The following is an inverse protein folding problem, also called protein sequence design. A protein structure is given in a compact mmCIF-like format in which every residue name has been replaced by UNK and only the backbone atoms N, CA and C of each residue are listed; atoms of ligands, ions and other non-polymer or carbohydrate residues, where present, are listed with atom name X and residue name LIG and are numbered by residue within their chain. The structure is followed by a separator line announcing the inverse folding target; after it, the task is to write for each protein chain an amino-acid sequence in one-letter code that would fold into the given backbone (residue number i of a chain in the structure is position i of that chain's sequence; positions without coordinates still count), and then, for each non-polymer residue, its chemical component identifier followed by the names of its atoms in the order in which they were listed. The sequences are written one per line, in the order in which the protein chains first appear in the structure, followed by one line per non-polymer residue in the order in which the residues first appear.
data_IF_706878981284
#
_entry.id   IF_706878981284
#
_cell.length_a   1.000
_cell.length_b   1.000
_cell.length_c   1.000
_cell.angle_alpha   90.00
_cell.angle_beta   90.00
_cell.angle_gamma   90.00
#
_symmetry.space_group_name_H-M   'P 1'
#
loop_
_entity.id
_entity.type
_entity.pdbx_description
1 polymer ?
#
# COMPACT_ATOMS: atom_id res chain seq x y z
N UNK A 1 -24.35 -6.48 3.52
CA UNK A 1 -23.13 -5.60 3.11
C UNK A 1 -22.38 -6.33 1.52
N UNK A 2 -22.85 -4.90 0.71
CA UNK A 2 -22.92 -5.90 -0.80
C UNK A 2 -21.21 -5.78 -0.90
N UNK A 3 -20.44 -6.41 -1.08
CA UNK A 3 -18.87 -6.16 -1.88
C UNK A 3 -19.08 -5.56 -2.82
N UNK A 4 -18.39 -3.86 -2.70
CA UNK A 4 -18.40 -2.93 -3.61
C UNK A 4 -18.10 -3.40 -5.27
N UNK A 5 -17.40 -2.81 -5.71
CA UNK A 5 -17.27 -3.16 -7.34
C UNK A 5 -15.85 -2.80 -6.98
N UNK A 6 -14.75 -3.66 -8.03
CA UNK A 6 -13.83 -3.32 -7.18
C UNK A 6 -13.05 -3.58 -9.33
N UNK A 7 -12.00 -2.56 -9.80
CA UNK A 7 -11.70 -2.25 -10.62
C UNK A 7 -10.04 -2.02 -10.39
N UNK A 8 -9.57 -2.74 -11.65
CA UNK A 8 -8.10 -2.53 -11.47
C UNK A 8 -7.65 -1.08 -12.23
N UNK A 9 -6.80 -0.33 -11.48
CA UNK A 9 -6.87 0.83 -12.08
C UNK A 9 -5.23 1.31 -12.36
N UNK A 10 -4.77 2.28 -13.29
CA UNK A 10 -3.64 2.69 -13.02
C UNK A 10 -3.24 4.52 -12.42
N UNK A 11 -3.04 4.67 -11.03
CA UNK A 11 -2.86 5.28 -10.59
C UNK A 11 -1.63 6.63 -11.41
N UNK A 12 -0.99 6.42 -12.03
CA UNK A 12 -0.32 7.23 -12.81
C UNK A 12 -1.04 7.55 -14.01
N UNK A 13 -1.55 6.79 -14.99
CA UNK A 13 -2.49 7.32 -15.61
C UNK A 13 -3.45 8.76 -15.20
N UNK A 14 -4.15 8.03 -13.75
CA UNK A 14 -4.97 9.04 -13.36
C UNK A 14 -4.45 10.32 -12.39
N UNK A 15 -3.66 10.24 -11.78
CA UNK A 15 -2.76 11.49 -10.89
C UNK A 15 -2.04 12.08 -12.18
N UNK A 16 -1.68 11.56 -12.88
CA UNK A 16 -0.08 11.99 -14.29
C UNK A 16 -0.54 12.00 -15.16
N UNK A 17 -1.55 11.96 -15.73
CA UNK A 17 -1.80 11.64 -17.37
C UNK A 17 -0.38 11.16 -18.28
N UNK A 18 -0.48 10.01 -17.57
CA UNK A 18 0.50 8.89 -18.18
C UNK A 18 0.20 8.56 -19.00
N UNK A 19 0.88 8.13 -20.51
CA UNK A 19 0.64 6.84 -21.29
C UNK A 19 0.32 5.40 -20.61
N UNK A 20 -0.69 4.82 -20.81
CA UNK A 20 -1.16 3.44 -20.78
C UNK A 20 -0.04 2.44 -20.63
N UNK A 21 0.13 2.56 -21.88
CA UNK A 21 1.48 1.64 -22.38
C UNK A 21 2.35 1.49 -21.51
N UNK A 22 3.44 3.17 -21.27
CA UNK A 22 4.45 3.18 -20.71
C UNK A 22 3.46 3.43 -18.87
N UNK A 23 2.75 3.20 -18.97
CA UNK A 23 2.31 2.58 -17.19
C UNK A 23 2.28 1.75 -16.60
N UNK A 24 1.68 0.60 -17.48
CA UNK A 24 1.65 -0.62 -17.17
C UNK A 24 3.17 -1.86 -17.80
N UNK A 25 3.99 -1.22 -18.71
CA UNK A 25 4.97 -1.65 -19.75
C UNK A 25 5.81 -2.72 -18.19
N UNK A 26 6.03 -1.91 -16.89
CA UNK A 26 6.79 -2.61 -16.51
C UNK A 26 6.21 -4.11 -15.66
N UNK A 27 7.73 -5.06 -15.83
CA UNK A 27 6.84 -6.25 -14.91
C UNK A 27 6.64 -6.76 -13.50
N UNK A 28 4.90 -7.04 -13.53
CA UNK A 28 4.84 -7.39 -11.93
C UNK A 28 5.38 -8.90 -11.55
N UNK A 29 5.98 -8.27 -9.94
CA UNK A 29 6.84 -9.45 -9.35
C UNK A 29 5.56 -10.02 -8.44
N UNK A 30 4.54 -9.89 -8.11
CA UNK A 30 3.40 -10.22 -7.68
C UNK A 30 2.26 -10.82 -8.28
N UNK A 31 1.86 -11.97 -8.12
CA UNK A 31 0.21 -11.76 -9.40
C UNK A 31 -0.66 -10.65 -8.89
N UNK A 32 -0.65 -9.95 -7.87
CA UNK A 32 -1.81 -8.91 -7.26
C UNK A 32 -1.10 -7.95 -7.32
N UNK A 33 0.22 -7.64 -7.89
CA UNK A 33 0.83 -5.98 -7.88
C UNK A 33 -0.37 -5.48 -8.51
N UNK A 34 -0.65 -4.24 -8.62
CA UNK A 34 -1.28 -3.20 -8.77
C UNK A 34 -2.19 -2.01 -7.78
N UNK A 35 -3.06 -1.22 -8.45
CA UNK A 35 -3.88 -0.69 -7.75
C UNK A 35 -5.48 -1.28 -8.28
N UNK A 36 -6.13 -1.21 -6.92
CA UNK A 36 -7.40 -1.62 -7.53
C UNK A 36 -8.22 -0.53 -6.76
N UNK A 37 -9.12 -0.12 -7.82
CA UNK A 37 -10.28 1.02 -7.06
C UNK A 37 -11.46 0.67 -6.33
N UNK A 38 -11.71 0.66 -4.87
CA UNK A 38 -12.95 0.23 -4.39
C UNK A 38 -14.23 0.96 -4.44
N UNK A 39 -15.16 0.97 -5.29
CA UNK A 39 -16.38 1.81 -5.06
C UNK A 39 -17.68 1.07 -4.07
N UNK A 40 -17.93 1.91 -2.95
CA UNK A 40 -19.03 2.21 -2.04
C UNK A 40 -20.40 3.19 -2.11
N UNK A 41 -20.92 3.16 -2.38
CA UNK A 41 -21.91 4.13 -2.95
C UNK A 41 -21.70 5.07 -4.43
N UNK A 42 -21.36 6.29 -3.41
CA UNK A 42 -20.19 7.65 -4.15
C UNK A 42 -19.28 7.18 -4.28
N UNK A 43 -19.15 6.77 -2.96
CA UNK A 43 -17.23 7.40 -2.77
C UNK A 43 -16.26 6.03 -3.52
N UNK A 44 -14.97 6.31 -3.51
CA UNK A 44 -14.07 5.76 -4.19
C UNK A 44 -12.85 5.60 -2.88
N UNK A 45 -12.55 3.93 -2.74
CA UNK A 45 -10.84 4.05 -2.06
C UNK A 45 -10.45 3.23 -3.24
N UNK A 46 -8.93 3.15 -2.53
CA UNK A 46 -7.85 2.52 -3.13
C UNK A 46 -7.04 1.48 -3.23
N UNK A 47 -6.68 0.19 -3.36
CA UNK A 47 -5.97 -0.32 -3.05
C UNK A 47 -4.43 -0.62 -3.77
N UNK A 48 -3.58 -0.32 -3.26
CA UNK A 48 -2.16 -0.70 -3.71
C UNK A 48 -1.16 -1.75 -3.42
N UNK A 49 -1.03 -2.52 -4.43
CA UNK A 49 -0.61 -3.62 -3.59
C UNK A 49 0.84 -3.89 -4.67
N UNK A 50 2.25 -3.78 -4.10
CA UNK A 50 3.27 -3.82 -4.57
C UNK A 50 4.41 -5.19 -4.19
N UNK A 51 4.87 -6.21 -4.84
CA UNK A 51 5.90 -7.23 -4.40
C UNK A 51 7.37 -6.29 -4.53
N UNK A 52 7.91 -6.24 -4.17
CA UNK A 52 9.09 -5.56 -4.61
C UNK A 52 10.46 -6.87 -3.88
N UNK A 53 11.36 -7.20 -4.76
CA UNK A 53 12.39 -7.74 -4.44
C UNK A 53 13.48 -7.47 -3.72
N UNK A 54 14.86 -8.20 -3.29
CA UNK A 54 15.96 -7.28 -2.69
C UNK A 54 16.28 -6.04 -3.27
N UNK A 55 17.04 -6.40 -4.49
CA UNK A 55 17.94 -5.19 -5.33
C UNK A 55 17.05 -4.03 -4.96
N UNK A 56 15.74 -4.28 -5.29
CA UNK A 56 14.75 -2.18 -5.12
C UNK A 56 14.98 -1.95 -3.92
N UNK A 57 14.61 -2.60 -2.62
CA UNK A 57 14.93 -2.67 -1.37
C UNK A 57 16.36 -1.92 -0.74
N UNK A 58 17.74 -2.54 -1.41
CA UNK A 58 18.71 -2.16 -1.06
C UNK A 58 19.15 -0.79 -1.99
N UNK A 59 18.30 -0.54 -3.17
CA UNK A 59 18.43 0.72 -3.44
C UNK A 59 17.49 1.66 -3.40
N UNK A 60 16.14 1.52 -2.82
CA UNK A 60 15.13 2.51 -2.13
C UNK A 60 15.77 3.36 -1.23
N UNK A 61 16.80 1.88 -0.22
CA UNK A 61 17.23 2.05 1.31
C UNK A 61 18.72 1.99 1.36
N UNK A 62 19.32 2.71 1.00
CA UNK A 62 20.75 2.73 0.86
C UNK A 62 21.94 2.79 2.05
N UNK A 63 21.19 3.68 3.24
CA UNK A 63 21.76 3.43 4.08
C UNK A 63 21.93 2.41 5.30
N UNK A 64 21.39 1.23 4.76
CA UNK A 64 21.34 -0.37 5.46
C UNK A 64 20.76 -0.33 6.36
N UNK A 65 19.29 0.25 6.11
CA UNK A 65 18.53 0.16 7.14
C UNK A 65 17.44 -1.19 6.54
N UNK A 66 17.55 -2.03 7.59
CA UNK A 66 17.24 -3.54 7.60
C UNK A 66 15.47 -3.43 7.14
N UNK A 67 15.09 -3.59 6.05
CA UNK A 67 13.37 -3.58 5.70
C UNK A 67 12.79 -4.28 6.85
N UNK A 68 13.73 -5.12 7.81
CA UNK A 68 12.52 -5.25 8.78
C UNK A 68 12.67 -4.59 10.35
N UNK A 69 13.62 -3.33 10.04
CA UNK A 69 13.33 -2.85 11.07
C UNK A 69 11.92 -2.15 11.89
N UNK A 70 12.01 -1.54 13.26
CA UNK A 70 10.71 -1.65 13.90
C UNK A 70 10.49 -0.17 13.48
N UNK A 71 9.34 -0.11 12.56
CA UNK A 71 8.54 1.18 12.48
C UNK A 71 7.63 1.94 13.05
N UNK A 72 7.45 1.05 14.27
CA UNK A 72 6.70 1.18 15.08
C UNK A 72 7.46 1.82 16.96
N UNK A 73 8.71 2.07 16.09
CA UNK A 73 10.03 2.19 17.31
C UNK A 73 10.02 3.98 16.63
N UNK A 74 10.00 5.02 18.10
CA UNK A 74 10.44 6.18 17.98
C UNK A 74 12.39 6.26 16.78
N UNK A 75 12.25 6.86 15.21
CA UNK A 75 13.71 6.76 15.04
C UNK A 75 13.36 8.27 15.02
N UNK A 76 15.24 8.87 15.72
CA UNK A 76 15.46 10.47 14.79
C UNK A 76 14.27 11.29 15.93
N UNK A 77 13.51 12.10 14.66
CA UNK A 77 13.29 13.57 14.67
C UNK A 77 11.54 13.71 14.33
N UNK A 78 11.42 12.04 14.06
CA UNK A 78 10.05 12.03 12.92
C UNK A 78 9.06 11.93 14.07
N UNK A 79 8.08 12.01 13.99
CA UNK A 79 6.48 11.82 15.03
C UNK A 79 6.31 10.17 14.91
N UNK A 80 5.87 9.66 15.94
CA UNK A 80 5.59 7.70 15.85
C UNK A 80 4.26 7.85 14.75
N UNK A 81 4.57 6.73 14.19
CA UNK A 81 3.06 5.81 13.19
C UNK A 81 2.40 6.23 14.28
N UNK A 82 0.99 6.45 13.88
CA UNK A 82 0.18 6.13 14.36
C UNK A 82 -1.10 4.72 14.70
N UNK A 83 -1.44 4.46 15.49
CA UNK A 83 -1.41 2.74 14.99
C UNK A 83 -0.67 2.17 14.96
N UNK A 84 0.59 2.12 14.72
CA UNK A 84 1.56 1.19 14.75
C UNK A 84 1.69 -0.37 14.87
N UNK A 85 1.40 -1.71 15.00
CA UNK A 85 1.79 -2.93 15.14
C UNK A 85 2.76 -3.54 14.24
N UNK A 86 3.51 -3.84 14.98
CA UNK A 86 4.60 -4.91 14.65
C UNK A 86 4.10 -5.95 14.98
N UNK A 87 4.61 -7.43 14.21
CA UNK A 87 4.01 -8.51 14.29
C UNK A 87 5.61 -9.82 13.67
N UNK A 88 5.91 -10.76 14.84
CA UNK A 88 7.52 -11.35 14.48
C UNK A 88 5.97 -12.57 13.97
N UNK A 89 6.50 -13.16 12.91
CA UNK A 89 5.10 -14.12 12.46
C UNK A 89 6.32 -15.15 11.65
N UNK A 90 5.71 -16.47 11.88
CA UNK A 90 6.20 -17.94 11.64
C UNK A 90 7.09 -18.04 10.27
N UNK A 91 7.92 -18.62 10.37
CA UNK A 91 9.18 -18.53 9.47
C UNK A 91 10.11 -17.29 8.92
N UNK A 92 10.25 -16.01 9.83
CA UNK A 92 11.09 -15.03 9.94
C UNK A 92 10.70 -14.08 9.07
N UNK A 93 9.09 -13.70 8.96
CA UNK A 93 8.51 -12.98 8.50
C UNK A 93 7.90 -12.25 9.67
N UNK A 94 7.86 -10.40 8.82
CA UNK A 94 7.85 -9.78 9.81
C UNK A 94 6.50 -9.04 9.05
N UNK A 95 5.62 -8.72 9.72
CA UNK A 95 4.46 -7.52 9.32
C UNK A 95 4.37 -6.52 10.22
N UNK A 96 4.38 -5.37 9.56
CA UNK A 96 4.13 -3.90 10.30
C UNK A 96 2.85 -3.57 9.92
N UNK A 97 1.52 -3.09 10.25
CA UNK A 97 0.75 -2.16 9.88
C UNK A 97 0.66 -0.81 10.72
N UNK A 98 0.37 0.49 9.90
CA UNK A 98 0.28 1.71 10.96
C UNK A 98 -0.77 2.48 9.84
N UNK A 99 -1.18 3.42 10.99
CA UNK A 99 -2.41 4.41 10.29
C UNK A 99 -1.25 5.54 9.75
N UNK A 100 -1.72 5.84 8.69
CA UNK A 100 -0.97 6.75 7.90
C UNK A 100 -2.35 8.13 7.88
N UNK A 101 -2.71 9.58 8.76
CA UNK A 101 -3.35 10.32 8.91
C UNK A 101 -3.59 11.11 7.17
N UNK A 102 -4.26 11.72 7.38
CA UNK A 102 -4.82 12.75 6.00
C UNK A 102 -3.82 13.33 5.83
N UNK A 103 -3.33 13.79 4.02
CA UNK A 103 -2.15 14.51 4.14
C UNK A 103 -2.34 14.90 2.75
N UNK A 104 -1.54 16.43 2.75
CA UNK A 104 -1.56 16.33 1.25
C UNK A 104 0.05 17.14 0.70
N UNK A 105 -0.04 16.59 -0.14
CA UNK A 105 1.31 16.51 -0.74
C UNK A 105 1.40 18.22 -1.30
N UNK A 106 2.15 19.24 -0.75
CA UNK A 106 2.34 20.23 -1.93
C UNK A 106 1.83 20.32 -3.01
N UNK A 107 2.02 19.41 -4.08
CA UNK A 107 1.80 19.37 -5.85
C UNK A 107 0.97 18.17 -5.71
N UNK A 108 0.91 17.39 -5.24
CA UNK A 108 -0.07 15.91 -5.19
C UNK A 108 -1.14 16.39 -4.85
N UNK A 109 -2.35 15.46 -4.81
CA UNK A 109 -3.36 14.52 -4.53
C UNK A 109 -3.64 14.75 -2.89
N UNK A 110 -4.83 15.43 -2.43
CA UNK A 110 -4.64 15.61 -0.80
C UNK A 110 -5.46 14.12 -0.48
N UNK A 111 -5.01 13.24 -0.26
CA UNK A 111 -4.92 11.81 0.03
C UNK A 111 -6.12 11.85 1.60
N UNK A 112 -7.42 10.75 1.66
CA UNK A 112 -7.91 10.21 2.22
C UNK A 112 -7.18 9.85 3.68
N UNK A 113 -7.49 8.89 4.60
CA UNK A 113 -6.98 8.05 6.04
C UNK A 113 -6.76 6.65 4.99
N UNK A 114 -5.57 6.55 5.58
CA UNK A 114 -4.64 5.26 4.86
C UNK A 114 -4.74 4.44 5.86
N UNK A 115 -4.63 2.88 5.49
CA UNK A 115 -4.11 1.68 6.48
C UNK A 115 -2.68 1.41 5.51
N UNK A 116 -1.61 1.16 6.38
CA UNK A 116 -0.28 0.86 5.26
C UNK A 116 0.26 -0.14 6.00
N UNK A 117 0.43 -1.23 4.92
CA UNK A 117 0.87 -2.64 5.28
C UNK A 117 2.40 -2.62 4.86
N UNK A 118 3.03 -3.65 5.69
CA UNK A 118 4.88 -3.49 5.06
C UNK A 118 5.04 -5.18 6.04
N UNK A 119 5.28 -6.07 4.87
CA UNK A 119 5.13 -7.98 5.35
C UNK A 119 6.38 -7.57 4.42
N UNK A 120 7.88 -8.30 5.20
CA UNK A 120 8.77 -8.55 5.26
C UNK A 120 9.25 -10.02 5.30
N UNK A 121 10.23 -10.82 3.76
CA UNK A 121 9.91 -12.19 3.73
C UNK A 121 11.23 -12.11 4.16
N UNK A 122 11.46 -13.88 4.43
CA UNK A 122 12.81 -14.26 4.71
C UNK A 122 13.69 -14.00 3.90
N UNK A 123 13.60 -13.79 2.71
CA UNK A 123 14.16 -13.80 1.56
C UNK A 123 14.93 -12.53 1.03
N UNK A 124 14.41 -11.59 1.75
CA UNK A 124 14.63 -10.34 1.74
C UNK A 124 13.60 -9.77 0.53
N UNK A 125 12.64 -10.19 0.39
CA UNK A 125 11.47 -9.35 -0.33
C UNK A 125 11.06 -8.72 0.83
N UNK A 126 9.83 -7.68 0.25
CA UNK A 126 8.83 -7.12 0.68
C UNK A 126 7.63 -6.77 -0.01
N UNK A 127 6.56 -7.20 0.84
CA UNK A 127 4.92 -6.99 0.44
C UNK A 127 4.81 -5.44 0.67
N UNK A 128 4.43 -4.80 0.19
CA UNK A 128 4.27 -3.30 0.50
C UNK A 128 2.29 -3.05 -0.33
N UNK A 129 1.37 -3.12 1.02
CA UNK A 129 0.05 -3.10 0.94
C UNK A 129 -0.27 -1.14 1.26
N UNK A 130 -1.18 -0.83 0.34
CA UNK A 130 -1.96 0.94 0.35
C UNK A 130 -3.22 0.70 0.61
N UNK A 131 -3.76 0.76 1.58
CA UNK A 131 -5.36 1.12 1.82
C UNK A 131 -5.86 2.24 2.04
N UNK A 132 -6.22 3.02 1.37
CA UNK A 132 -6.90 4.36 1.06
C UNK A 132 -8.24 4.98 0.88
N UNK A 133 -8.78 5.38 1.57
CA UNK A 133 -10.07 6.03 1.86
C UNK A 133 -10.27 6.97 0.59
N UNK A 134 -9.30 7.18 -0.76
CA UNK A 134 -9.74 7.43 -1.98
C UNK A 134 -8.52 9.12 -1.35
N UNK A 135 -8.57 9.70 -2.86
CA UNK A 135 -8.21 10.77 -2.89
C UNK A 135 -8.79 12.51 -3.19
N UNK A 136 -8.23 13.71 -3.00
CA UNK A 136 -9.00 14.51 -3.72
C UNK A 136 -8.30 15.15 -5.04
N UNK A 137 -8.70 15.80 -5.72
CA UNK A 137 -8.11 16.87 -6.44
C UNK A 137 -7.96 15.98 -8.56
N UNK A 138 -6.87 15.81 -9.10
CA UNK A 138 -6.84 15.73 -10.19
C UNK A 138 -6.84 14.05 -10.26
N UNK A 139 -7.85 13.54 -11.48
CA UNK A 139 -7.78 12.20 -11.36
C UNK A 139 -8.52 11.95 -10.55
N UNK A 140 -9.51 12.32 -9.70
CA UNK A 140 -10.74 11.87 -9.07
C UNK A 140 -11.48 10.84 -9.54
N UNK A 141 -12.06 10.01 -8.97
CA UNK A 141 -12.85 9.17 -9.48
C UNK A 141 -14.58 9.05 -8.76
N UNK A 142 -14.59 10.00 -7.94
CA UNK A 142 -15.48 10.06 -6.66
C UNK A 142 -15.09 10.60 -5.35
N UNK A 143 -16.37 10.88 -4.53
CA UNK A 143 -15.79 11.14 -3.10
C UNK A 143 -14.64 10.52 -2.32
N UNK A 144 -14.35 10.69 -1.21
CA UNK A 144 -13.72 9.55 -0.56
C UNK A 144 -14.40 8.35 0.09
N UNK A 145 -14.29 7.87 0.53
CA UNK A 145 -14.70 6.57 1.53
C UNK A 145 -15.29 7.23 2.75
N UNK A 146 -15.75 7.12 3.54
CA UNK A 146 -15.90 7.74 5.14
C UNK A 146 -14.57 6.99 5.70
N UNK A 147 -14.57 5.62 5.56
CA UNK A 147 -13.46 4.59 6.04
C UNK A 147 -12.49 4.20 4.90
N UNK A 148 -11.22 3.83 5.25
CA UNK A 148 -10.64 2.68 4.27
C UNK A 148 -11.79 1.76 4.14
N UNK A 149 -11.26 0.91 2.61
CA UNK A 149 -11.58 -0.46 2.02
C UNK A 149 -11.51 -1.34 2.98
N UNK A 150 -10.40 -1.61 3.25
CA UNK A 150 -10.51 -2.94 4.41
C UNK A 150 -9.85 -2.13 5.85
N UNK A 151 -10.66 -3.11 6.87
CA UNK A 151 -10.14 -2.98 8.28
C UNK A 151 -8.96 -3.52 8.68
N UNK A 152 -8.07 -3.52 9.53
CA UNK A 152 -7.19 -3.43 9.48
C UNK A 152 -7.03 -5.35 9.75
N UNK A 153 -8.18 -5.59 10.21
CA UNK A 153 -7.89 -7.42 10.57
C UNK A 153 -8.14 -7.86 8.83
N UNK A 154 -8.46 -7.39 8.26
CA UNK A 154 -9.01 -7.48 6.68
C UNK A 154 -7.71 -7.10 5.57
N UNK A 155 -6.84 -6.34 6.23
CA UNK A 155 -5.43 -5.73 5.45
C UNK A 155 -4.33 -6.93 5.99
N UNK A 156 -4.45 -7.34 7.34
CA UNK A 156 -3.52 -8.21 7.88
C UNK A 156 -4.09 -9.85 7.07
N UNK A 157 -4.88 -10.09 6.85
CA UNK A 157 -5.82 -11.22 6.50
C UNK A 157 -5.62 -11.37 5.05
N UNK A 158 -5.73 -10.42 3.93
CA UNK A 158 -4.84 -10.33 2.66
C UNK A 158 -3.28 -10.56 2.46
N UNK A 159 -2.86 -9.50 3.46
CA UNK A 159 -1.01 -9.57 3.70
C UNK A 159 -0.40 -11.36 3.29
N UNK A 160 -1.02 -11.74 4.24
CA UNK A 160 -0.72 -13.46 5.16
C UNK A 160 -1.25 -14.31 3.87
N UNK A 161 -1.95 -13.86 2.73
CA UNK A 161 -2.83 -14.89 1.51
C UNK A 161 -1.24 -15.51 0.75
N UNK A 162 -1.51 -16.81 0.62
CA UNK A 162 0.12 -16.94 -0.75
C UNK A 162 0.00 -16.52 -1.92
N UNK A 163 -1.32 -16.26 -1.93
CA UNK A 163 -1.33 -15.94 -3.52
C UNK A 163 -0.26 -14.13 -3.63
N UNK A 164 -0.69 -13.42 -2.29
CA UNK A 164 -0.09 -11.63 -2.27
C UNK A 164 1.35 -12.11 -2.53
N UNK A 165 2.17 -13.04 -2.28
CA UNK A 165 3.69 -13.11 -2.16
C UNK A 165 4.31 -13.92 -3.53
N UNK A 166 3.24 -15.05 -4.06
CA UNK A 166 3.63 -15.70 -4.80
C UNK A 166 4.02 -15.14 -6.55
N UNK A 167 5.19 -15.63 -6.90
CA UNK A 167 5.65 -15.01 -8.09
C UNK A 167 4.97 -15.59 -9.25
N UNK A 168 4.54 -14.69 -9.91
CA UNK A 168 3.44 -14.78 -11.14
C UNK A 168 4.54 -15.63 -12.32
#
# INVERSE_FOLDING_TARGET
AGAGEVEEISLAVLLKDADLDAATSGEPHGALDGWYAFRRGDGVGYLGVALHDRKYLEAKFPDGLDPAHDLCAPSGTEPPRTDCVREELTGGRVLTIWRQPRGRNEDGPEWGEELTGRLVLPDGRALFVRDSAGHRGHGQLGPLLPTTPLSREQLRALMLRPEVVADR
#
